data_IF_632121739824
#
_entry.id   IF_632121739824
#
_cell.length_a   1.000
_cell.length_b   1.000
_cell.length_c   1.000
_cell.angle_alpha   90.00
_cell.angle_beta   90.00
_cell.angle_gamma   90.00
#
_symmetry.space_group_name_H-M   'P 1'
#
loop_
_entity.id
_entity.type
_entity.pdbx_description
1 polymer ?
#
# COMPACT_ATOMS: atom_id res chain seq x y z
N UNK A 1 -25.41 0.95 8.62
CA UNK A 1 -25.31 1.41 7.37
C UNK A 1 -25.86 -0.18 6.67
N UNK A 2 -26.87 0.09 5.56
CA UNK A 2 -27.49 -1.80 5.31
C UNK A 2 -26.88 -2.43 4.32
N UNK A 3 -26.07 -2.03 3.82
CA UNK A 3 -25.56 -2.70 1.94
C UNK A 3 -23.86 -2.17 2.30
N UNK A 4 -22.94 -1.99 2.98
CA UNK A 4 -21.59 -1.50 2.87
C UNK A 4 -20.88 -2.03 1.61
N UNK A 5 -20.96 -3.32 1.22
CA UNK A 5 -20.51 -3.28 0.30
C UNK A 5 -20.41 -2.93 -1.11
N UNK A 6 -22.05 -2.72 -1.48
CA UNK A 6 -22.48 -1.94 -2.47
C UNK A 6 -21.98 -0.64 -2.55
N UNK A 7 -22.15 0.12 -1.00
CA UNK A 7 -21.54 1.53 -0.85
C UNK A 7 -19.96 1.88 -1.28
N UNK A 8 -19.23 0.51 -0.63
CA UNK A 8 -18.05 0.34 -1.21
C UNK A 8 -17.34 0.69 -2.93
N UNK A 9 -17.99 -0.49 -3.60
CA UNK A 9 -18.34 0.12 -5.40
C UNK A 9 -18.21 1.21 -5.66
N UNK A 10 -19.71 1.30 -5.07
CA UNK A 10 -20.29 3.37 -5.52
C UNK A 10 -18.65 3.85 -5.14
N UNK A 11 -18.14 4.06 -4.31
CA UNK A 11 -17.26 5.03 -3.57
C UNK A 11 -16.01 4.66 -4.55
N UNK A 12 -15.86 2.98 -4.61
CA UNK A 12 -14.44 3.52 -5.65
C UNK A 12 -14.69 4.26 -6.87
N UNK A 13 -16.25 3.23 -8.02
CA UNK A 13 -16.88 4.70 -8.91
C UNK A 13 -16.49 5.78 -9.20
N UNK A 14 -16.72 6.34 -8.21
CA UNK A 14 -16.68 8.05 -7.84
C UNK A 14 -15.57 8.23 -7.70
N UNK A 15 -14.65 7.79 -7.08
CA UNK A 15 -13.40 7.91 -7.27
C UNK A 15 -12.95 8.14 -8.43
N UNK A 16 -12.94 6.50 -9.44
CA UNK A 16 -12.58 6.58 -10.80
C UNK A 16 -12.83 7.49 -11.84
N UNK A 17 -13.76 7.99 -11.48
CA UNK A 17 -14.66 8.89 -12.84
C UNK A 17 -13.92 10.64 -12.44
N UNK A 18 -13.68 10.98 -10.93
CA UNK A 18 -13.35 12.07 -10.25
C UNK A 18 -12.58 12.02 -9.26
N UNK A 19 -11.10 11.54 -9.20
CA UNK A 19 -10.36 11.18 -8.07
C UNK A 19 -9.43 12.74 -7.43
N UNK A 20 -9.69 13.68 -8.12
CA UNK A 20 -9.53 15.06 -7.78
C UNK A 20 -10.61 15.59 -6.46
N UNK A 21 -11.68 14.77 -6.67
CA UNK A 21 -12.73 15.49 -5.85
C UNK A 21 -12.91 14.60 -4.33
N UNK A 22 -12.45 15.84 -3.54
CA UNK A 22 -12.39 15.13 -1.85
C UNK A 22 -13.07 14.41 -1.35
N UNK A 23 -14.60 14.62 -1.54
CA UNK A 23 -15.49 14.46 -0.80
C UNK A 23 -15.79 12.72 -1.37
N UNK A 24 -14.92 12.47 -2.56
CA UNK A 24 -15.37 10.82 -3.05
C UNK A 24 -14.27 10.22 -1.91
N UNK A 25 -13.42 10.64 -1.85
CA UNK A 25 -12.20 9.95 -0.89
C UNK A 25 -12.95 9.75 0.85
N UNK A 26 -13.71 11.18 1.01
CA UNK A 26 -13.87 10.93 2.44
C UNK A 26 -15.48 10.12 2.75
N UNK A 27 -16.16 10.03 1.19
CA UNK A 27 -16.78 9.20 1.34
C UNK A 27 -16.96 7.46 1.76
N UNK A 28 -15.70 7.29 0.73
CA UNK A 28 -15.09 6.01 0.99
C UNK A 28 -14.16 5.54 2.21
N UNK A 29 -13.82 6.42 2.98
CA UNK A 29 -12.89 6.63 4.11
C UNK A 29 -14.21 6.40 5.16
N UNK A 30 -15.42 6.46 4.82
CA UNK A 30 -16.56 6.46 5.94
C UNK A 30 -16.74 5.16 5.40
N UNK A 31 -16.99 4.30 4.35
CA UNK A 31 -17.57 3.17 4.32
C UNK A 31 -16.09 1.75 4.85
N UNK A 32 -14.74 2.48 4.51
CA UNK A 32 -14.20 1.58 5.39
C UNK A 32 -14.17 1.89 6.52
N UNK A 33 -14.34 2.39 7.20
CA UNK A 33 -14.37 2.66 8.60
C UNK A 33 -15.65 1.83 9.12
N UNK A 34 -16.92 2.05 8.13
CA UNK A 34 -18.20 0.51 8.49
C UNK A 34 -17.56 -0.80 8.34
N UNK A 35 -16.59 -0.59 7.73
CA UNK A 35 -16.20 -2.49 7.31
C UNK A 35 -14.88 -2.84 8.40
N UNK A 36 -14.74 -1.92 9.30
CA UNK A 36 -13.53 -1.86 10.17
C UNK A 36 -12.18 -2.17 9.62
N UNK A 37 -11.92 -1.20 8.14
CA UNK A 37 -10.98 -1.06 7.50
C UNK A 37 -10.41 0.22 8.18
N UNK A 38 -10.04 0.44 8.74
CA UNK A 38 -9.35 1.55 9.11
C UNK A 38 -8.36 2.04 8.65
N UNK A 39 -7.17 1.18 8.51
CA UNK A 39 -5.80 1.75 7.66
C UNK A 39 -6.29 1.82 6.64
N UNK A 40 -7.24 1.36 5.93
CA UNK A 40 -7.63 2.15 4.33
C UNK A 40 -8.09 3.44 4.75
N UNK A 41 -9.63 3.56 5.78
CA UNK A 41 -10.59 5.18 6.11
C UNK A 41 -9.17 5.69 6.43
N UNK A 42 -7.83 5.96 6.70
CA UNK A 42 -6.74 6.78 6.98
C UNK A 42 -6.61 7.07 6.21
N UNK A 43 -5.98 6.17 5.30
CA UNK A 43 -5.28 6.76 3.58
C UNK A 43 -6.26 7.46 2.76
N UNK A 44 -7.39 7.02 2.81
CA UNK A 44 -8.67 7.39 1.98
C UNK A 44 -9.16 9.17 2.52
N UNK A 45 -9.06 9.05 3.77
CA UNK A 45 -9.17 10.42 5.03
C UNK A 45 -7.62 11.41 4.50
N UNK A 46 -6.43 11.08 4.58
CA UNK A 46 -5.58 11.84 4.19
C UNK A 46 -5.61 12.48 3.07
N UNK A 47 -5.77 11.41 1.93
CA UNK A 47 -5.77 11.99 0.73
C UNK A 47 -7.13 13.04 0.26
N UNK A 48 -8.03 12.75 0.91
CA UNK A 48 -9.37 13.62 0.88
C UNK A 48 -8.57 14.81 1.36
N UNK A 49 -7.95 15.25 2.51
CA UNK A 49 -7.26 16.17 2.92
C UNK A 49 -6.43 17.02 2.10
N UNK A 50 -5.53 16.10 1.57
CA UNK A 50 -4.62 16.26 0.45
C UNK A 50 -5.46 17.40 -0.85
N UNK A 51 -6.09 16.51 -1.27
CA UNK A 51 -6.96 17.23 -2.81
C UNK A 51 -8.10 17.94 -2.06
N UNK A 52 -8.39 18.69 -0.80
CA UNK A 52 -8.89 19.62 -0.85
C UNK A 52 -8.14 20.46 -0.78
N UNK A 53 -6.95 20.50 -0.07
CA UNK A 53 -5.53 21.84 -0.24
C UNK A 53 -5.18 21.81 -2.03
N UNK A 54 -5.06 21.08 -2.59
CA UNK A 54 -4.86 20.82 -3.98
C UNK A 54 -5.78 21.43 -4.88
N UNK A 55 -7.25 21.33 -4.67
CA UNK A 55 -8.11 22.08 -5.34
C UNK A 55 -8.16 23.28 -5.06
N UNK A 56 -7.41 24.26 -4.46
CA UNK A 56 -7.84 25.44 -3.85
C UNK A 56 -8.67 25.62 -2.28
N UNK A 57 -9.00 24.49 -1.52
CA UNK A 57 -9.49 24.53 -0.24
C UNK A 57 -8.76 25.44 0.45
N UNK A 58 -9.68 26.25 1.32
CA UNK A 58 -8.89 27.45 2.04
C UNK A 58 -9.53 27.42 3.42
N UNK A 59 -10.55 26.49 3.56
CA UNK A 59 -11.05 26.79 4.79
C UNK A 59 -10.13 25.64 5.69
N UNK A 60 -9.72 26.39 6.91
CA UNK A 60 -9.13 25.76 7.88
C UNK A 60 -9.85 24.91 8.68
N UNK A 61 -11.03 25.13 9.05
CA UNK A 61 -12.60 25.08 9.65
C UNK A 61 -12.82 22.99 9.21
N UNK A 62 -12.78 23.27 7.98
CA UNK A 62 -12.72 21.79 7.03
C UNK A 62 -11.95 20.39 7.36
N UNK A 63 -10.56 21.43 6.80
CA UNK A 63 -9.27 20.34 6.99
C UNK A 63 -8.99 20.00 8.36
N UNK A 64 -9.41 20.95 9.38
CA UNK A 64 -9.07 20.40 10.43
C UNK A 64 -10.02 19.68 11.24
N UNK A 65 -11.53 19.16 11.40
CA UNK A 65 -12.55 18.18 10.87
C UNK A 65 -11.83 16.89 10.18
N UNK A 66 -11.37 17.25 8.72
CA UNK A 66 -11.01 15.90 7.67
C UNK A 66 -9.73 15.20 8.58
N UNK A 67 -8.24 15.56 9.20
CA UNK A 67 -7.62 15.51 10.13
C UNK A 67 -7.75 14.88 11.30
N UNK A 68 -8.84 15.39 11.85
CA UNK A 68 -9.11 15.05 13.31
C UNK A 68 -9.80 13.47 12.91
N UNK A 69 -10.56 13.47 12.15
CA UNK A 69 -11.01 11.88 11.31
C UNK A 69 -10.08 11.21 11.19
N UNK A 70 -8.82 11.72 10.28
CA UNK A 70 -7.54 10.58 9.77
C UNK A 70 -6.89 10.42 11.36
N UNK A 71 -6.55 11.04 12.23
CA UNK A 71 -6.15 10.85 13.75
C UNK A 71 -7.17 9.80 13.98
N UNK A 72 -8.44 9.85 13.88
CA UNK A 72 -9.32 8.74 14.78
C UNK A 72 -8.88 7.29 13.68
N UNK A 73 -8.85 7.22 12.42
CA UNK A 73 -8.73 6.07 12.11
C UNK A 73 -7.95 5.74 12.02
N UNK A 74 -6.49 5.95 12.88
CA UNK A 74 -5.17 5.66 12.87
C UNK A 74 -5.16 5.45 14.58
N UNK A 75 -5.58 5.91 15.33
CA UNK A 75 -5.66 5.06 16.21
C UNK A 75 -6.62 4.01 16.75
N UNK A 76 -7.60 3.78 16.09
CA UNK A 76 -8.56 2.68 15.73
C UNK A 76 -7.99 1.41 14.94
N UNK A 77 -6.18 1.93 14.37
CA UNK A 77 -6.24 0.85 13.22
C UNK A 77 -4.71 0.25 14.12
N UNK A 78 -4.20 1.17 15.14
CA UNK A 78 -3.67 1.03 16.05
C UNK A 78 -4.16 0.07 17.40
N UNK A 79 -4.88 0.49 17.57
CA UNK A 79 -5.80 -0.35 19.07
C UNK A 79 -6.13 -1.46 18.36
N UNK A 80 -6.99 -1.95 17.46
CA UNK A 80 -7.54 -2.70 16.90
C UNK A 80 -5.70 -3.91 16.09
N UNK A 81 -4.77 -3.50 16.13
CA UNK A 81 -3.49 -4.38 15.62
C UNK A 81 -3.16 -5.36 16.61
N UNK A 82 -3.29 -6.74 16.16
CA UNK A 82 -3.11 -7.60 16.71
C UNK A 82 -1.58 -8.26 16.73
N UNK A 83 -1.42 -8.13 15.31
CA UNK A 83 0.12 -8.61 14.71
C UNK A 83 1.15 -7.68 14.50
N UNK A 84 1.17 -6.34 14.87
CA UNK A 84 2.33 -4.87 14.91
C UNK A 84 1.56 -4.23 16.00
N UNK A 85 3.45 -3.72 16.40
CA UNK A 85 2.90 -2.13 17.36
C UNK A 85 3.55 -0.84 16.34
N UNK A 86 3.80 0.14 16.83
CA UNK A 86 3.91 1.05 16.19
C UNK A 86 4.43 2.23 17.01
N UNK A 87 5.82 3.15 15.97
CA UNK A 87 5.96 4.16 16.86
C UNK A 87 6.65 5.21 15.75
N UNK A 88 6.06 6.73 15.19
CA UNK A 88 6.60 7.47 14.70
C UNK A 88 7.33 8.08 15.70
N UNK A 89 8.83 8.67 14.87
CA UNK A 89 9.63 9.37 15.46
C UNK A 89 9.92 10.63 14.66
N UNK A 90 10.00 11.69 14.90
CA UNK A 90 10.32 13.22 13.93
C UNK A 90 11.29 13.02 13.55
N UNK A 91 11.63 13.25 11.96
CA UNK A 91 12.41 13.13 11.46
C UNK A 91 13.12 14.54 10.55
N UNK A 92 14.38 14.69 10.97
CA UNK A 92 15.18 15.90 10.07
C UNK A 92 16.32 15.28 9.41
N UNK A 93 15.63 15.23 7.87
CA UNK A 93 16.44 14.99 6.41
C UNK A 93 17.07 13.80 6.19
N UNK A 94 18.41 13.61 7.37
CA UNK A 94 19.75 12.42 7.13
C UNK A 94 19.32 11.28 8.57
N UNK A 95 18.94 10.40 8.63
CA UNK A 95 19.21 8.75 9.41
C UNK A 95 20.16 8.57 8.99
N UNK A 96 21.43 8.50 10.07
CA UNK A 96 22.67 7.79 10.17
C UNK A 96 22.63 6.40 10.57
N UNK A 97 23.12 5.33 10.26
CA UNK A 97 22.78 3.76 10.67
C UNK A 97 22.59 4.03 12.28
N UNK A 98 23.69 4.77 12.79
CA UNK A 98 23.57 4.77 14.65
C UNK A 98 22.11 4.87 15.15
N UNK A 99 21.68 6.17 14.33
CA UNK A 99 20.02 6.57 14.67
C UNK A 99 19.41 5.21 14.88
N UNK A 100 19.60 4.44 14.18
CA UNK A 100 18.46 3.63 13.70
C UNK A 100 18.46 2.28 14.92
N UNK A 101 19.84 2.18 15.65
CA UNK A 101 20.24 1.52 16.61
C UNK A 101 19.44 2.11 17.68
N UNK A 102 19.42 3.12 17.65
CA UNK A 102 18.80 3.64 18.88
C UNK A 102 17.24 4.09 18.98
N UNK A 103 16.85 4.02 18.02
CA UNK A 103 15.47 3.55 17.62
C UNK A 103 14.55 2.49 17.76
N UNK A 104 15.39 1.58 17.79
CA UNK A 104 14.97 -0.01 17.89
C UNK A 104 15.27 -0.10 19.17
N UNK A 105 16.37 0.88 19.95
CA UNK A 105 16.44 0.32 21.06
C UNK A 105 15.13 0.92 22.16
N UNK A 106 15.12 2.37 21.90
CA UNK A 106 13.87 3.16 22.63
C UNK A 106 12.22 2.25 22.12
N UNK A 107 11.95 1.33 21.03
CA UNK A 107 10.73 0.79 20.58
C UNK A 107 10.63 -0.42 21.57
N UNK A 108 11.73 -1.33 21.47
CA UNK A 108 11.98 -2.34 22.45
C UNK A 108 11.36 -2.04 23.80
N UNK A 109 11.62 -1.22 24.69
CA UNK A 109 11.71 -1.12 25.94
C UNK A 109 9.94 -0.40 25.78
N UNK A 110 9.75 0.46 24.71
CA UNK A 110 7.98 0.96 24.67
C UNK A 110 7.11 -0.02 24.43
N UNK A 111 7.57 -0.74 23.45
CA UNK A 111 6.62 -1.96 23.10
C UNK A 111 7.19 -3.87 23.17
N UNK A 112 7.64 -4.15 24.29
CA UNK A 112 8.44 -5.53 24.99
C UNK A 112 7.36 -6.39 23.77
N UNK A 113 6.20 -6.82 23.82
CA UNK A 113 5.63 -8.12 23.23
C UNK A 113 6.14 -7.76 21.46
N UNK A 114 6.61 -7.04 20.45
CA UNK A 114 6.80 -6.73 19.85
C UNK A 114 8.01 -6.66 19.47
N UNK A 115 8.89 -7.66 19.35
CA UNK A 115 9.98 -7.06 19.36
C UNK A 115 10.82 -8.25 18.12
N UNK A 116 9.90 -9.83 17.82
CA UNK A 116 10.47 -11.07 16.85
C UNK A 116 10.75 -10.23 15.60
N UNK A 117 10.63 -8.79 15.37
CA UNK A 117 10.92 -8.40 14.14
C UNK A 117 10.85 -7.00 14.10
N UNK A 118 11.76 -6.06 13.93
CA UNK A 118 11.73 -4.64 14.01
C UNK A 118 11.82 -4.38 12.51
N UNK A 119 11.02 -3.85 11.93
CA UNK A 119 11.10 -3.15 10.58
C UNK A 119 11.26 -1.07 10.57
N UNK A 120 11.95 -1.08 10.04
CA UNK A 120 12.26 0.97 9.93
C UNK A 120 11.84 0.99 8.55
N UNK A 121 10.72 2.02 8.41
CA UNK A 121 10.78 2.58 6.78
C UNK A 121 11.58 4.10 6.54
N UNK A 122 12.62 3.31 6.20
CA UNK A 122 14.11 3.90 6.24
C UNK A 122 13.92 4.89 4.60
N UNK A 123 12.53 4.63 4.07
CA UNK A 123 13.09 5.37 2.38
C UNK A 123 11.22 5.85 3.51
N UNK A 124 10.45 6.71 4.13
CA UNK A 124 9.01 7.10 4.59
C UNK A 124 9.20 8.29 5.33
N UNK A 125 8.86 9.54 4.11
CA UNK A 125 7.99 10.38 4.62
C UNK A 125 7.00 10.61 5.13
N UNK A 126 6.81 10.29 6.19
CA UNK A 126 5.24 9.86 6.90
C UNK A 126 4.89 11.58 7.17
N UNK A 127 3.47 11.58 7.47
CA UNK A 127 2.85 12.77 7.53
C UNK A 127 1.67 12.36 8.52
N UNK A 128 1.78 12.97 10.01
CA UNK A 128 0.90 12.75 10.67
C UNK A 128 -0.43 13.86 11.10
N UNK A 129 -1.27 13.45 11.23
CA UNK A 129 -2.58 14.27 10.79
C UNK A 129 -2.50 15.48 12.13
N UNK A 130 -1.63 15.67 13.06
CA UNK A 130 -1.58 16.60 13.96
C UNK A 130 -0.63 17.58 13.64
N UNK A 131 0.20 17.36 12.65
CA UNK A 131 1.08 18.23 12.09
C UNK A 131 1.35 17.92 10.38
N UNK A 132 0.57 17.87 9.88
CA UNK A 132 0.22 17.68 8.52
C UNK A 132 -0.14 19.01 8.35
N UNK A 133 0.89 19.73 7.33
CA UNK A 133 0.45 21.18 6.75
C UNK A 133 1.16 21.39 5.13
N UNK A 134 -0.37 20.96 4.06
CA UNK A 134 0.24 20.43 3.65
C UNK A 134 0.17 22.09 2.39
N UNK A 135 -0.37 23.01 3.07
CA UNK A 135 0.16 24.27 2.65
C UNK A 135 2.04 24.88 3.01
N UNK A 136 2.70 23.99 3.95
CA UNK A 136 3.69 24.33 3.75
C UNK A 136 4.59 23.09 3.08
N UNK A 137 5.35 24.26 2.08
CA UNK A 137 6.53 23.18 1.65
C UNK A 137 7.16 22.47 2.07
N UNK A 138 7.61 22.36 3.31
CA UNK A 138 7.92 21.43 4.54
C UNK A 138 7.86 21.14 5.47
N UNK A 139 6.77 19.76 5.51
CA UNK A 139 5.65 19.55 6.75
C UNK A 139 6.07 18.60 7.32
N UNK A 140 6.60 18.85 8.77
CA UNK A 140 7.15 17.78 10.04
C UNK A 140 6.76 16.24 8.99
N UNK A 141 8.27 15.77 9.06
CA UNK A 141 8.56 14.41 8.57
C UNK A 141 8.38 13.23 9.88
N UNK A 142 7.53 11.68 10.00
CA UNK A 142 8.37 11.29 10.68
C UNK A 142 9.00 9.81 10.03
N UNK A 143 10.31 8.84 10.89
CA UNK A 143 9.62 7.96 10.47
C UNK A 143 9.44 6.71 11.19
N UNK A 144 8.32 6.16 10.32
CA UNK A 144 7.55 4.99 10.70
C UNK A 144 8.78 3.48 11.63
N UNK A 145 8.41 3.21 12.65
CA UNK A 145 9.10 1.63 13.43
C UNK A 145 7.45 1.26 13.59
N UNK A 146 8.05 -0.18 12.90
CA UNK A 146 7.05 -1.37 13.37
C UNK A 146 7.54 -2.60 14.01
N UNK A 147 7.05 -2.86 15.52
CA UNK A 147 7.44 -4.27 16.13
C UNK A 147 6.38 -5.11 15.24
N UNK A 148 7.03 -6.32 15.54
CA UNK A 148 6.14 -7.10 14.65
C UNK A 148 6.27 -8.35 15.54
N UNK A 149 4.97 -8.88 15.67
CA UNK A 149 5.15 -10.83 16.47
C UNK A 149 5.43 -11.42 15.59
N UNK A 150 5.76 -11.70 14.27
CA UNK A 150 6.26 -12.81 13.40
C UNK A 150 7.46 -11.92 12.61
N UNK A 151 8.51 -13.31 12.92
CA UNK A 151 9.47 -12.38 12.12
C UNK A 151 9.75 -12.61 10.63
N UNK A 152 8.70 -14.07 10.03
CA UNK A 152 8.61 -13.92 8.60
C UNK A 152 7.92 -13.26 8.00
N UNK A 153 6.96 -12.78 8.47
CA UNK A 153 6.10 -11.46 7.97
C UNK A 153 7.07 -10.18 8.35
N UNK A 154 8.11 -10.15 9.04
CA UNK A 154 8.63 -8.87 9.32
C UNK A 154 9.81 -9.08 8.27
N UNK A 155 10.48 -10.23 8.21
CA UNK A 155 11.54 -10.42 6.66
C UNK A 155 10.86 -10.19 5.18
N UNK A 156 9.53 -10.40 5.36
CA UNK A 156 8.63 -10.48 4.22
C UNK A 156 8.33 -9.23 3.85
N UNK A 157 7.95 -8.41 5.15
CA UNK A 157 7.82 -6.58 4.56
C UNK A 157 9.02 -6.06 4.42
N UNK A 158 10.14 -6.50 5.00
CA UNK A 158 11.27 -5.52 4.15
C UNK A 158 11.56 -6.41 3.24
N UNK A 159 11.34 -7.33 2.81
CA UNK A 159 12.05 -7.81 1.18
C UNK A 159 10.84 -6.85 0.07
N UNK A 160 9.98 -6.61 0.70
CA UNK A 160 8.98 -5.84 -0.68
C UNK A 160 9.25 -4.54 -0.35
N UNK A 161 9.84 -3.71 0.47
CA UNK A 161 9.74 -2.39 0.56
C UNK A 161 11.21 -1.88 0.19
N UNK A 162 12.19 -3.23 0.20
CA UNK A 162 13.65 -2.96 -0.35
C UNK A 162 13.90 -3.11 -2.04
N UNK A 163 12.36 -3.35 -2.81
CA UNK A 163 12.35 -3.77 -3.93
C UNK A 163 11.56 -2.75 -4.80
N UNK A 164 12.31 -3.00 -6.12
CA UNK A 164 11.77 -1.68 -7.26
C UNK A 164 10.96 -2.52 -8.12
N UNK A 165 10.50 -3.88 -7.71
CA UNK A 165 9.72 -5.00 -8.29
C UNK A 165 9.32 -5.88 -7.32
N UNK A 166 8.27 -6.31 -7.28
CA UNK A 166 7.48 -6.63 -6.46
C UNK A 166 7.99 -8.69 -6.81
N UNK A 167 8.15 -9.23 -6.24
CA UNK A 167 8.52 -10.73 -6.21
C UNK A 167 8.20 -11.83 -5.30
N UNK A 168 6.93 -12.07 -5.53
CA UNK A 168 6.44 -13.33 -4.71
C UNK A 168 7.07 -14.84 -5.24
N UNK A 169 7.98 -14.97 -5.11
CA UNK A 169 8.68 -16.86 -5.12
C UNK A 169 8.84 -16.98 -3.80
N UNK A 170 8.41 -17.58 -2.88
CA UNK A 170 9.38 -18.99 -2.12
C UNK A 170 9.14 -20.08 -2.99
N UNK A 171 9.13 -20.09 -4.27
CA UNK A 171 9.33 -21.28 -5.12
C UNK A 171 10.62 -21.57 -5.33
N UNK A 172 11.24 -22.56 -5.34
CA UNK A 172 12.54 -23.38 -5.67
C UNK A 172 12.96 -23.97 -6.76
N UNK A 173 11.73 -23.68 -7.94
CA UNK A 173 12.03 -23.59 -9.04
C UNK A 173 10.79 -23.00 -9.47
N UNK A 174 11.00 -21.82 -10.64
CA UNK A 174 10.29 -21.08 -11.27
C UNK A 174 9.01 -21.61 -11.95
N UNK A 175 8.08 -22.53 -12.33
CA UNK A 175 7.38 -23.13 -12.78
C UNK A 175 6.31 -24.13 -12.62
N UNK A 176 6.32 -24.54 -11.22
CA UNK A 176 5.59 -25.04 -10.42
C UNK A 176 4.03 -24.82 -10.69
N UNK A 177 3.50 -25.49 -10.99
CA UNK A 177 1.66 -24.77 -11.01
C UNK A 177 1.59 -24.33 -9.83
N UNK A 178 1.35 -23.52 -9.04
CA UNK A 178 0.57 -23.09 -7.35
C UNK A 178 -0.73 -24.39 -7.42
N UNK A 179 -0.54 -24.86 -6.76
CA UNK A 179 -1.69 -25.95 -6.11
C UNK A 179 -2.57 -25.03 -5.46
N UNK A 180 -3.87 -25.15 -5.63
CA UNK A 180 -4.86 -24.55 -4.78
C UNK A 180 -4.55 -24.59 -3.45
N UNK A 181 -4.24 -25.16 -2.75
CA UNK A 181 -3.57 -25.39 -1.35
C UNK A 181 -2.81 -24.35 -1.31
N UNK A 182 -1.30 -24.55 -2.08
CA UNK A 182 -0.29 -23.54 -2.01
C UNK A 182 -1.07 -21.85 -1.71
N UNK A 183 -1.88 -22.30 -3.27
CA UNK A 183 -3.02 -19.92 -3.24
C UNK A 183 -3.44 -19.86 -2.02
N UNK A 184 -4.33 -20.65 -1.10
CA UNK A 184 -5.21 -20.79 -0.09
C UNK A 184 -3.37 -20.00 1.02
N UNK A 185 -3.04 -20.75 1.05
CA UNK A 185 -2.39 -20.68 2.42
C UNK A 185 -0.90 -19.07 1.65
N UNK A 186 -0.74 -18.72 0.81
CA UNK A 186 -0.26 -17.41 -0.19
C UNK A 186 -1.44 -16.35 0.13
N UNK A 187 -2.56 -16.97 -0.23
CA UNK A 187 -3.69 -16.02 -0.14
C UNK A 187 -4.27 -15.38 1.78
N UNK A 188 -3.76 -15.94 2.42
CA UNK A 188 -3.71 -16.06 4.00
C UNK A 188 -2.70 -15.05 4.45
N UNK A 189 -1.90 -15.59 3.81
CA UNK A 189 -0.47 -14.36 4.62
C UNK A 189 -0.45 -13.48 3.59
N UNK A 190 -0.93 -12.95 2.62
CA UNK A 190 -0.67 -11.73 1.87
C UNK A 190 -1.81 -11.15 2.24
N UNK A 191 -2.92 -11.48 2.57
CA UNK A 191 -4.24 -11.06 2.40
C UNK A 191 -4.31 -10.42 4.14
N UNK A 192 -4.11 -11.25 4.57
CA UNK A 192 -4.38 -11.17 5.87
C UNK A 192 -3.43 -10.99 7.23
N UNK A 193 -2.02 -10.99 6.26
CA UNK A 193 -0.80 -10.34 7.29
C UNK A 193 0.12 -9.31 6.92
N UNK A 194 -0.18 -8.97 5.52
CA UNK A 194 1.23 -8.11 5.03
C UNK A 194 0.41 -7.03 4.59
N UNK A 195 -0.92 -7.14 3.50
CA UNK A 195 -1.87 -6.35 3.17
C UNK A 195 -2.60 -5.03 4.10
N UNK A 196 -2.73 -5.35 5.37
CA UNK A 196 -3.36 -4.56 6.09
C UNK A 196 -1.86 -3.30 6.80
N UNK A 197 -0.85 -4.75 7.21
CA UNK A 197 0.23 -3.81 7.37
C UNK A 197 0.63 -2.54 6.72
N UNK A 198 0.93 -2.90 4.84
CA UNK A 198 0.69 -2.09 3.85
C UNK A 198 0.07 -1.19 4.15
N UNK A 199 -1.39 -1.35 4.12
CA UNK A 199 -2.55 -0.33 4.13
C UNK A 199 -2.27 0.37 5.20
N UNK A 200 -1.67 0.16 6.51
CA UNK A 200 -1.25 0.86 7.80
C UNK A 200 -0.21 1.74 7.23
N UNK A 201 1.33 1.36 6.86
CA UNK A 201 2.37 2.45 6.39
C UNK A 201 1.48 3.28 5.35
N UNK A 202 0.99 2.91 4.34
CA UNK A 202 0.01 3.73 3.48
C UNK A 202 -0.87 5.00 4.05
N UNK A 203 -0.96 4.91 5.56
CA UNK A 203 -2.21 5.56 5.88
C UNK A 203 -1.84 6.79 6.57
N UNK A 204 0.01 6.96 6.22
CA UNK A 204 0.22 7.93 6.83
C UNK A 204 1.43 8.30 5.58
N UNK A 205 1.85 7.76 4.09
CA UNK A 205 2.19 8.22 3.69
C UNK A 205 1.42 8.45 2.08
N UNK A 206 1.54 10.08 1.77
CA UNK A 206 1.40 10.42 0.49
C UNK A 206 1.86 9.36 -0.57
N UNK A 207 2.84 10.01 -0.84
CA UNK A 207 3.79 8.91 -1.84
C UNK A 207 4.50 7.88 -1.76
N UNK A 208 4.71 6.82 -2.82
CA UNK A 208 5.18 5.96 -2.30
C UNK A 208 6.50 5.76 -3.06
N UNK A 209 7.61 5.21 -1.65
CA UNK A 209 8.96 5.65 -2.14
C UNK A 209 9.72 4.38 -2.85
N UNK A 210 8.54 3.32 -3.48
CA UNK A 210 9.36 2.67 -3.94
C UNK A 210 9.22 2.07 -5.43
N UNK A 211 7.93 2.71 -5.67
CA UNK A 211 7.50 3.18 -7.14
C UNK A 211 6.06 3.45 -6.90
N UNK A 212 5.23 4.59 -8.33
CA UNK A 212 3.92 4.81 -7.97
C UNK A 212 3.18 4.17 -7.59
N UNK A 213 3.15 2.74 -8.05
CA UNK A 213 1.87 2.18 -8.26
C UNK A 213 2.52 0.26 -7.05
N UNK A 214 3.48 0.28 -6.44
CA UNK A 214 4.00 -0.69 -5.54
C UNK A 214 2.79 -1.47 -4.56
N UNK A 215 2.54 -0.11 -3.88
CA UNK A 215 1.06 -1.21 -2.75
C UNK A 215 -0.12 -1.41 -3.59
N UNK A 216 -0.07 -1.03 -5.12
CA UNK A 216 -1.25 -1.47 -5.87
C UNK A 216 -1.15 -3.18 -6.13
N UNK A 217 0.62 -3.04 -6.98
CA UNK A 217 0.33 -4.34 -7.34
C UNK A 217 0.46 -5.06 -6.63
N UNK A 218 1.05 -5.80 -4.84
CA UNK A 218 0.12 -6.60 -3.72
C UNK A 218 -1.10 -6.39 -4.22
N UNK A 219 -1.83 -5.94 -4.34
CA UNK A 219 -3.20 -6.01 -4.05
C UNK A 219 -3.46 -6.75 -5.27
N UNK A 220 -3.15 -6.51 -6.61
CA UNK A 220 -3.79 -7.06 -7.89
C UNK A 220 -3.29 -8.27 -8.06
N UNK A 221 -1.96 -8.68 -7.07
CA UNK A 221 -1.73 -10.05 -7.27
C UNK A 221 -2.42 -10.79 -6.25
N UNK A 222 -2.77 -9.82 -4.80
CA UNK A 222 -3.99 -11.02 -4.13
C UNK A 222 -5.41 -10.92 -4.69
N UNK A 223 -5.99 -10.05 -6.07
CA UNK A 223 -6.82 -10.51 -6.61
C UNK A 223 -6.80 -11.55 -7.16
N UNK A 224 -5.51 -11.87 -8.51
CA UNK A 224 -5.06 -12.56 -9.44
C UNK A 224 -5.44 -13.92 -8.08
N UNK A 225 -4.67 -14.22 -6.99
CA UNK A 225 -4.93 -15.07 -6.68
C UNK A 225 -6.64 -15.51 -6.62
N UNK A 226 -7.36 -14.82 -5.41
CA UNK A 226 -8.74 -14.67 -5.50
C UNK A 226 -9.68 -15.64 -6.44
N UNK A 227 -9.15 -14.56 -8.13
CA UNK A 227 -9.85 -15.30 -8.98
C UNK A 227 -9.46 -17.02 -9.32
N UNK A 228 -7.66 -17.13 -8.94
CA UNK A 228 -7.77 -18.63 -9.08
C UNK A 228 -8.53 -19.49 -8.22
N UNK A 229 -8.68 -19.22 -7.01
CA UNK A 229 -9.76 -19.66 -5.86
C UNK A 229 -11.21 -19.60 -6.28
N UNK A 230 -11.40 -19.07 -7.87
CA UNK A 230 -13.08 -18.77 -7.85
C UNK A 230 -13.77 -17.79 -6.46
N UNK A 231 -12.94 -17.05 -5.82
CA UNK A 231 -14.09 -16.00 -5.11
C UNK A 231 -14.16 -14.72 -5.81
N UNK A 232 -15.29 -14.40 -6.77
CA UNK A 232 -15.11 -13.54 -8.20
C UNK A 232 -15.67 -12.43 -7.28
N UNK A 233 -16.61 -12.43 -6.25
CA UNK A 233 -17.09 -11.34 -5.68
C UNK A 233 -16.02 -10.33 -4.99
N UNK A 234 -15.05 -11.04 -4.79
CA UNK A 234 -13.96 -10.26 -3.91
C UNK A 234 -13.01 -9.73 -4.05
N UNK A 235 -12.48 -10.99 -5.38
CA UNK A 235 -11.77 -10.36 -6.56
C UNK A 235 -11.90 -8.96 -7.05
N UNK A 236 -12.91 -8.90 -7.68
CA UNK A 236 -13.79 -7.96 -7.85
C UNK A 236 -13.53 -6.39 -6.90
N UNK A 237 -13.93 -6.46 -6.07
CA UNK A 237 -13.91 -5.96 -4.95
C UNK A 237 -12.64 -5.38 -4.58
N UNK A 238 -11.64 -6.05 -4.74
CA UNK A 238 -10.13 -5.83 -4.87
C UNK A 238 -9.83 -4.61 -6.07
N UNK A 239 -10.16 -5.38 -7.04
CA UNK A 239 -9.73 -4.83 -8.14
C UNK A 239 -10.45 -3.19 -8.46
N UNK A 240 -11.40 -3.42 -8.22
CA UNK A 240 -12.12 -1.68 -8.31
C UNK A 240 -11.65 -0.81 -7.16
N UNK A 241 -11.56 -1.18 -6.27
CA UNK A 241 -9.93 -0.56 -5.23
C UNK A 241 -8.63 -0.50 -5.55
N UNK A 242 -8.04 -1.31 -6.47
CA UNK A 242 -6.84 -0.90 -6.93
C UNK A 242 -7.31 0.37 -8.08
N UNK A 243 -8.30 0.08 -8.98
CA UNK A 243 -8.49 1.07 -10.08
C UNK A 243 -8.80 2.43 -9.46
N UNK A 244 -9.55 2.70 -8.32
CA UNK A 244 -9.52 4.13 -7.13
C UNK A 244 -8.33 4.60 -7.20
N UNK A 245 -7.05 3.62 -6.66
CA UNK A 245 -5.94 3.61 -6.00
C UNK A 245 -5.21 4.20 -7.38
N UNK A 246 -5.04 3.56 -8.56
CA UNK A 246 -4.13 4.17 -9.59
C UNK A 246 -4.85 5.37 -10.17
N UNK A 247 -6.28 5.46 -10.34
CA UNK A 247 -6.69 6.61 -10.47
C UNK A 247 -6.36 7.70 -9.85
N UNK A 248 -5.97 7.94 -8.69
CA UNK A 248 -5.77 9.04 -7.94
C UNK A 248 -4.17 9.69 -8.05
N UNK A 249 -3.54 8.34 -8.23
CA UNK A 249 -2.08 8.69 -8.00
C UNK A 249 -1.43 10.05 -9.28
N UNK A 250 -1.68 10.24 -9.86
CA UNK A 250 -1.30 11.30 -10.62
C UNK A 250 -1.37 12.33 -10.33
N UNK A 251 -2.46 12.14 -9.30
CA UNK A 251 -3.18 13.82 -8.46
C UNK A 251 -1.71 13.41 -6.86
N UNK A 252 -1.60 12.77 -6.40
CA UNK A 252 -0.84 12.43 -5.40
C UNK A 252 1.01 13.28 -5.36
N UNK A 253 1.53 12.85 -6.26
CA UNK A 253 2.82 13.14 -6.47
C UNK A 253 2.78 13.40 -8.30
N UNK A 254 4.21 13.73 -8.72
CA UNK A 254 4.79 14.15 -10.26
C UNK A 254 5.10 12.97 -10.27
N UNK A 255 4.41 12.25 -11.34
CA UNK A 255 4.84 10.73 -12.03
C UNK A 255 5.86 11.06 -13.57
N UNK A 256 6.82 10.17 -13.00
CA UNK A 256 7.99 10.27 -14.58
C UNK A 256 7.36 9.59 -15.75
N UNK A 257 7.53 9.73 -16.81
CA UNK A 257 6.89 8.79 -18.41
C UNK A 257 7.28 7.68 -17.75
N UNK A 258 8.06 6.67 -17.24
CA UNK A 258 8.06 5.47 -17.21
C UNK A 258 7.03 4.90 -16.00
N UNK A 259 7.19 5.47 -15.02
CA UNK A 259 6.02 5.40 -14.58
C UNK A 259 4.28 5.51 -14.73
N UNK A 260 4.43 6.30 -15.26
CA UNK A 260 3.09 6.80 -16.26
C UNK A 260 2.89 5.88 -17.48
N UNK A 261 3.60 5.35 -18.06
CA UNK A 261 3.10 3.84 -18.93
C UNK A 261 2.77 2.77 -17.88
N UNK A 262 3.88 2.71 -17.00
CA UNK A 262 3.74 1.23 -16.33
C UNK A 262 2.07 2.02 -15.40
N UNK A 263 1.80 2.16 -14.64
CA UNK A 263 0.72 3.21 -14.42
C UNK A 263 -1.11 2.69 -15.72
N UNK A 264 -1.04 3.40 -16.32
CA UNK A 264 -1.72 2.91 -17.86
C UNK A 264 -1.43 1.64 -18.04
N UNK A 265 -0.56 0.73 -17.90
CA UNK A 265 -0.65 -0.70 -18.28
C UNK A 265 -1.45 -1.53 -17.11
N UNK A 266 -1.42 -1.04 -16.22
CA UNK A 266 -1.74 -1.92 -14.82
C UNK A 266 -3.45 -1.17 -14.43
N UNK A 267 -3.66 0.16 -15.15
CA UNK A 267 -5.47 0.05 -15.46
C UNK A 267 -5.80 -0.60 -16.24
N UNK A 268 -5.51 -0.94 -17.88
CA UNK A 268 -5.59 -1.86 -18.88
C UNK A 268 -5.94 -3.07 -17.85
N UNK A 269 -4.92 -3.50 -17.71
CA UNK A 269 -5.11 -5.03 -17.13
C UNK A 269 -6.29 -5.38 -16.05
N UNK A 270 -6.56 -4.12 -15.04
CA UNK A 270 -7.29 -4.23 -14.36
C UNK A 270 -9.00 -4.51 -15.02
N UNK A 271 -8.57 -3.29 -16.11
CA UNK A 271 -10.26 -3.12 -16.87
C UNK A 271 -10.78 -4.39 -17.27
N UNK A 272 -9.57 -5.04 -18.26
CA UNK A 272 -9.87 -6.32 -18.94
C UNK A 272 -10.24 -7.41 -17.99
N UNK A 273 -9.55 -6.96 -16.39
CA UNK A 273 -10.21 -8.27 -15.81
C UNK A 273 -11.58 -7.99 -14.87
N UNK A 274 -12.02 -7.26 -14.55
CA UNK A 274 -13.13 -6.57 -14.47
C UNK A 274 -14.34 -7.22 -15.46
N UNK A 275 -13.98 -6.76 -16.90
CA UNK A 275 -14.84 -7.38 -18.25
C UNK A 275 -14.63 -8.58 -18.24
N UNK A 276 -13.93 -9.46 -17.76
CA UNK A 276 -13.73 -11.09 -17.62
C UNK A 276 -12.93 -11.10 -19.06
N UNK A 277 -12.64 -10.17 -20.17
CA UNK A 277 -11.85 -10.38 -20.85
C UNK A 277 -10.54 -11.11 -20.60
N UNK A 278 -10.66 -12.65 -21.92
CA UNK A 278 -9.40 -13.47 -21.51
C UNK A 278 -8.88 -13.04 -22.81
N UNK A 279 -7.50 -12.54 -22.30
CA UNK A 279 -6.43 -12.07 -23.38
C UNK A 279 -5.49 -13.78 -23.53
N UNK A 280 -4.61 -13.87 -24.21
CA UNK A 280 -3.76 -14.71 -24.11
C UNK A 280 -2.44 -14.34 -23.46
N UNK A 281 -2.40 -13.01 -23.70
CA UNK A 281 -1.05 -12.28 -23.47
C UNK A 281 -1.08 -12.10 -21.46
N UNK A 282 0.11 -12.41 -21.24
CA UNK A 282 0.29 -12.38 -19.45
C UNK A 282 0.63 -11.05 -19.47
N UNK A 283 -0.67 -10.56 -18.08
CA UNK A 283 -0.74 -9.42 -17.01
C UNK A 283 0.54 -9.01 -16.95
N UNK A 284 0.93 -7.42 -16.82
CA UNK A 284 1.86 -6.64 -16.48
C UNK A 284 2.30 -7.00 -15.18
N UNK A 285 1.31 -7.12 -14.42
CA UNK A 285 1.71 -7.19 -12.79
C UNK A 285 2.24 -8.31 -12.70
N UNK A 286 2.03 -9.64 -13.68
CA UNK A 286 2.66 -10.77 -13.54
C UNK A 286 4.01 -11.12 -14.22
N UNK A 287 4.20 -10.35 -15.14
CA UNK A 287 5.18 -9.87 -15.64
C UNK A 287 6.34 -9.07 -15.24
N UNK A 288 5.81 -8.23 -14.16
CA UNK A 288 6.57 -7.81 -13.25
C UNK A 288 7.39 -8.72 -12.15
N UNK A 289 6.93 -9.59 -11.95
CA UNK A 289 7.62 -10.77 -10.97
C UNK A 289 8.95 -11.76 -11.93
N UNK A 290 8.38 -11.65 -12.86
CA UNK A 290 9.58 -12.11 -13.70
C UNK A 290 11.01 -11.82 -13.75
N UNK A 291 10.79 -10.43 -13.55
CA UNK A 291 12.36 -9.74 -14.48
C UNK A 291 13.39 -9.79 -13.15
N UNK A 292 13.49 -10.82 -12.82
CA UNK A 292 14.71 -11.55 -11.76
C UNK A 292 15.92 -12.33 -12.36
N UNK A 293 16.20 -12.46 -13.98
CA UNK A 293 17.51 -12.70 -14.04
C UNK A 293 18.56 -12.05 -13.87
N UNK A 294 19.92 -11.49 -13.58
CA UNK A 294 21.29 -10.92 -13.62
C UNK A 294 21.76 -11.65 -14.69
N UNK A 295 21.55 -11.09 -16.12
CA UNK A 295 22.72 -11.38 -17.13
C UNK A 295 23.86 -11.70 -16.63
N UNK A 296 24.32 -12.82 -16.06
CA UNK A 296 25.17 -13.10 -16.18
C UNK A 296 25.70 -13.16 -17.31
N UNK A 297 26.72 -12.82 -18.11
CA UNK A 297 27.04 -12.82 -19.66
C UNK A 297 27.95 -14.10 -18.99
N UNK A 298 27.68 -15.28 -19.68
CA UNK A 298 28.46 -16.17 -20.45
C UNK A 298 29.32 -15.70 -21.46
N UNK A 299 30.84 -15.01 -21.14
CA UNK A 299 31.59 -15.15 -22.00
C UNK A 299 32.57 -15.50 -21.24
N UNK A 300 32.69 -17.32 -21.99
CA UNK A 300 33.53 -18.43 -22.19
C UNK A 300 34.01 -19.17 -23.28
N UNK A 301 33.86 -18.49 -24.42
CA UNK A 301 34.82 -19.35 -25.19
C UNK A 301 36.03 -18.52 -26.26
N UNK A 302 36.82 -19.11 -25.26
CA UNK A 302 37.96 -19.69 -25.97
C UNK A 302 38.54 -18.52 -27.20
N UNK A 303 39.87 -18.11 -27.18
CA UNK A 303 40.72 -17.90 -28.18
C UNK A 303 41.65 -19.39 -28.46
N UNK A 304 41.77 -19.54 -29.66
CA UNK A 304 42.40 -20.84 -30.36
C UNK A 304 41.63 -21.77 -29.83
#
# INVERSE_FOLDING_TARGET
MRKPDLALNHSHRSIILNPAYFRNHLRQAAVFRCLERYSEAARSTMIADYTYWLSGGRDQHTSKLIKLYWQAMIEEAITRAEYFSVMYTPFAIKIRAENTDKLKEVFIRKHPDYVEYIYTDSHGLHSLPQTADWSCPSPQSYLLTLGLKNKEVGKFLEKMSCRKLPTFSEHKAPFSPITKDEAQRHLETIGKRILPIMDFIRGTKLTESFCACSGVIEKLQYASLLGRLQRIKEQSQVINQAMAELATIPYLQDINHPDAELLQSLMADAMDTLEGRKSDKERVWNKIQKVKKPRWRLSGESRC
#
